data_IF_363698904775
#
_entry.id   IF_363698904775
#
_cell.length_a   1.000
_cell.length_b   1.000
_cell.length_c   1.000
_cell.angle_alpha   90.00
_cell.angle_beta   90.00
_cell.angle_gamma   90.00
#
_symmetry.space_group_name_H-M   'P 1'
#
loop_
_entity.id
_entity.type
_entity.pdbx_description
1 polymer ?
#
# COMPACT_ATOMS: atom_id res chain seq x y z
N UNK A 1 -24.87 0.91 -1.35
CA UNK A 1 -24.19 0.10 -0.11
C UNK A 1 -22.96 -0.30 -1.17
N UNK A 2 -21.57 0.24 -0.85
CA UNK A 2 -20.24 0.19 -1.63
C UNK A 2 -20.22 -1.75 -1.58
N UNK A 3 -20.16 -2.14 -2.67
CA UNK A 3 -20.15 -3.20 -2.92
C UNK A 3 -18.48 -3.81 -2.84
N UNK A 4 -17.88 -3.52 -2.98
CA UNK A 4 -16.33 -3.59 -2.69
C UNK A 4 -16.08 -2.83 -1.41
N UNK A 5 -16.34 -2.58 -0.23
CA UNK A 5 -16.18 -1.46 0.57
C UNK A 5 -15.06 -2.84 1.63
N UNK A 6 -15.85 -3.99 1.41
CA UNK A 6 -14.78 -5.43 2.44
C UNK A 6 -13.04 -5.03 1.81
N UNK A 7 -13.17 -5.36 0.27
CA UNK A 7 -11.99 -5.26 -0.42
C UNK A 7 -11.04 -4.43 -0.74
N UNK A 8 -11.99 -3.60 -1.52
CA UNK A 8 -11.43 -2.27 -1.82
C UNK A 8 -10.36 -1.27 -1.22
N UNK A 9 -8.85 -0.74 -1.69
CA UNK A 9 -8.26 0.41 -1.29
C UNK A 9 -9.44 2.02 -0.74
N UNK A 10 -8.58 2.36 0.16
CA UNK A 10 -9.16 3.55 0.68
C UNK A 10 -9.52 4.24 -0.60
N UNK A 11 -10.34 5.88 -0.05
CA UNK A 11 -10.44 6.58 -0.96
C UNK A 11 -10.28 7.79 -0.68
N UNK A 12 -9.92 9.10 -1.42
CA UNK A 12 -8.99 10.36 -0.67
C UNK A 12 -9.42 11.01 0.28
N UNK A 13 -11.51 10.41 0.56
CA UNK A 13 -11.56 11.16 1.69
C UNK A 13 -11.82 10.60 3.36
N UNK A 14 -11.03 9.14 2.74
CA UNK A 14 -11.10 8.39 4.13
C UNK A 14 -9.28 8.46 4.56
N UNK A 15 -8.56 9.00 3.82
CA UNK A 15 -7.14 9.06 4.29
C UNK A 15 -6.93 9.47 5.86
N UNK A 16 -7.64 10.65 5.66
CA UNK A 16 -7.16 11.52 7.19
C UNK A 16 -7.40 10.76 8.75
N UNK A 17 -8.51 10.19 8.21
CA UNK A 17 -9.61 9.42 9.21
C UNK A 17 -8.68 7.86 9.52
N UNK A 18 -8.60 7.13 8.81
CA UNK A 18 -7.29 6.07 8.90
C UNK A 18 -6.06 6.39 9.35
N UNK A 19 -5.54 7.56 8.72
CA UNK A 19 -4.03 7.77 9.66
C UNK A 19 -4.04 8.56 10.77
N UNK A 20 -4.91 9.24 11.23
CA UNK A 20 -5.62 9.05 12.70
C UNK A 20 -5.83 8.05 13.50
N UNK A 21 -6.56 6.54 13.02
CA UNK A 21 -6.38 5.44 13.84
C UNK A 21 -5.48 5.09 14.00
N UNK A 22 -4.49 5.01 12.79
CA UNK A 22 -3.31 4.26 12.98
C UNK A 22 -1.91 5.04 13.62
N UNK A 23 -2.21 6.10 14.14
CA UNK A 23 -1.49 6.95 15.07
C UNK A 23 -2.29 6.60 16.35
N UNK A 24 -3.52 6.57 16.52
CA UNK A 24 -3.73 5.91 17.94
C UNK A 24 -3.57 4.70 18.25
N UNK A 25 -3.22 3.89 17.48
CA UNK A 25 -2.75 2.45 17.29
C UNK A 25 -1.16 2.83 17.90
N UNK A 26 -0.79 2.07 19.51
CA UNK A 26 0.45 2.21 19.84
C UNK A 26 1.28 1.11 19.20
N UNK A 27 0.76 -0.16 18.90
CA UNK A 27 1.32 -0.63 18.07
C UNK A 27 2.49 -0.44 16.83
N UNK A 28 1.55 1.09 16.00
CA UNK A 28 2.16 1.18 14.98
C UNK A 28 3.47 2.52 15.16
N UNK A 29 2.79 2.92 16.42
CA UNK A 29 3.74 4.01 17.16
C UNK A 29 4.99 3.07 17.34
N UNK A 30 5.13 2.16 18.28
CA UNK A 30 6.30 1.31 19.24
C UNK A 30 7.33 0.98 17.16
N UNK A 31 6.12 0.04 16.92
CA UNK A 31 7.17 -0.49 15.39
C UNK A 31 7.53 0.81 14.57
N UNK A 32 7.21 1.80 14.58
CA UNK A 32 8.20 3.11 13.72
C UNK A 32 9.31 3.28 14.62
N UNK A 33 8.76 3.69 15.89
CA UNK A 33 10.04 3.91 17.22
C UNK A 33 11.03 2.51 16.60
N UNK A 34 10.87 1.43 16.65
CA UNK A 34 11.97 0.44 16.51
C UNK A 34 12.83 0.22 15.32
N UNK A 35 11.91 0.67 14.28
CA UNK A 35 12.54 0.97 13.26
C UNK A 35 13.29 1.81 12.61
N UNK A 36 13.31 3.20 13.11
CA UNK A 36 14.44 4.50 13.44
C UNK A 36 15.09 4.46 14.29
N UNK A 37 15.03 3.76 15.63
CA UNK A 37 15.29 3.72 16.63
C UNK A 37 15.83 2.33 17.63
N UNK A 38 16.60 1.21 16.25
CA UNK A 38 16.51 0.28 17.43
C UNK A 38 17.13 0.07 18.48
N UNK A 39 18.24 0.52 18.44
CA UNK A 39 19.24 0.30 19.95
C UNK A 39 18.66 1.50 21.01
N UNK A 40 18.03 2.82 20.91
CA UNK A 40 17.41 3.35 21.83
C UNK A 40 16.27 3.30 22.30
N UNK A 41 15.18 2.58 21.21
CA UNK A 41 13.90 2.04 21.67
C UNK A 41 13.30 1.69 22.83
N UNK A 42 14.36 0.65 23.81
CA UNK A 42 13.87 0.65 25.59
C UNK A 42 13.89 1.33 26.29
N UNK A 43 15.00 2.12 25.85
CA UNK A 43 15.42 3.63 27.09
C UNK A 43 14.91 5.12 26.57
N UNK A 44 13.69 5.25 26.32
CA UNK A 44 12.91 6.58 25.88
C UNK A 44 11.75 6.40 26.89
N UNK A 45 11.52 7.09 27.85
CA UNK A 45 9.88 7.01 28.32
C UNK A 45 9.71 7.99 27.73
N UNK A 46 8.23 8.00 27.64
CA UNK A 46 6.93 8.35 27.41
C UNK A 46 7.00 8.42 25.70
N UNK A 47 7.92 7.15 25.09
CA UNK A 47 8.43 7.53 23.61
C UNK A 47 7.27 7.40 22.62
N UNK A 48 5.78 6.52 22.74
CA UNK A 48 5.11 6.50 22.36
C UNK A 48 4.18 8.03 22.22
N UNK A 49 3.66 9.18 22.82
CA UNK A 49 3.81 9.92 23.06
C UNK A 49 4.17 11.36 22.37
N UNK A 50 5.47 11.32 22.24
CA UNK A 50 6.26 11.98 21.44
C UNK A 50 6.35 11.66 20.13
N UNK A 51 6.15 10.40 20.06
CA UNK A 51 6.25 9.48 18.68
C UNK A 51 5.11 9.93 17.62
N UNK A 52 3.94 9.77 18.58
CA UNK A 52 2.99 10.51 18.02
C UNK A 52 2.28 11.49 17.50
N UNK A 53 3.04 12.52 18.64
CA UNK A 53 2.98 14.18 18.13
C UNK A 53 3.78 14.25 17.17
N UNK A 54 4.77 13.40 16.86
CA UNK A 54 5.87 14.04 15.84
C UNK A 54 5.20 13.62 14.60
N UNK A 55 4.44 12.45 14.86
CA UNK A 55 4.18 12.12 13.43
C UNK A 55 2.48 12.06 12.79
N UNK A 56 2.06 13.27 14.17
CA UNK A 56 0.59 13.68 13.62
C UNK A 56 1.12 15.12 13.32
N UNK A 57 2.28 15.43 13.18
CA UNK A 57 2.77 17.06 12.62
C UNK A 57 3.41 16.26 11.67
N UNK A 58 4.11 15.61 11.10
CA UNK A 58 4.20 15.39 10.19
C UNK A 58 3.27 14.60 8.79
N UNK A 59 1.77 14.18 9.35
CA UNK A 59 1.32 13.72 8.51
C UNK A 59 -0.02 14.39 8.29
N UNK A 60 -0.05 15.28 9.08
CA UNK A 60 -1.07 16.02 9.50
C UNK A 60 -1.70 16.72 7.88
N UNK A 61 -0.94 16.85 6.89
CA UNK A 61 -1.31 17.36 5.53
C UNK A 61 -1.33 16.53 4.51
N UNK A 62 -1.52 14.84 5.06
CA UNK A 62 -1.78 13.95 4.13
C UNK A 62 -3.24 13.92 3.83
N UNK A 63 -4.23 13.95 3.07
CA UNK A 63 -5.34 14.06 3.11
C UNK A 63 -5.81 13.37 1.39
N UNK A 64 -5.00 12.50 1.02
CA UNK A 64 -5.44 11.82 -0.02
C UNK A 64 -4.11 11.24 -0.16
N UNK A 65 -4.62 10.02 -1.12
CA UNK A 65 -3.96 8.79 -1.50
C UNK A 65 -2.53 9.24 -1.95
N UNK A 66 -2.70 10.61 -2.83
CA UNK A 66 -1.39 10.66 -3.62
C UNK A 66 -0.35 10.95 -2.71
N UNK A 67 -0.77 12.09 -1.68
CA UNK A 67 0.29 12.67 -0.88
C UNK A 67 0.70 11.62 0.19
N UNK A 68 -0.15 10.79 0.81
CA UNK A 68 0.20 9.50 1.14
C UNK A 68 1.36 8.15 0.64
N UNK A 69 1.58 8.26 -0.82
CA UNK A 69 2.21 7.39 -1.75
C UNK A 69 3.26 7.92 -1.69
N UNK A 70 3.55 9.36 -1.63
CA UNK A 70 4.36 10.38 -1.95
C UNK A 70 5.75 9.95 -0.50
N UNK A 71 5.36 9.68 0.03
CA UNK A 71 6.25 9.22 1.55
C UNK A 71 6.38 7.98 1.40
N UNK A 72 5.78 6.78 0.71
CA UNK A 72 6.47 5.68 0.82
C UNK A 72 7.08 5.57 -0.99
N UNK A 73 7.40 6.52 -1.81
CA UNK A 73 8.26 7.13 -2.61
C UNK A 73 9.28 7.21 -2.33
N UNK A 74 9.29 8.13 -1.50
CA UNK A 74 10.87 8.67 -0.24
C UNK A 74 11.65 7.51 0.15
N UNK A 75 10.67 6.30 1.02
CA UNK A 75 10.75 5.17 1.44
C UNK A 75 11.75 4.70 0.60
N UNK A 76 10.69 3.87 -0.46
CA UNK A 76 11.47 3.05 -1.31
C UNK A 76 12.88 3.76 -2.00
N UNK A 77 13.03 4.84 -2.21
CA UNK A 77 14.33 5.59 -2.66
C UNK A 77 15.18 5.58 -1.98
N UNK A 78 15.16 6.09 -1.06
CA UNK A 78 16.28 5.18 0.44
C UNK A 78 16.60 3.89 0.25
N UNK A 79 15.75 3.26 0.12
CA UNK A 79 15.96 1.48 0.29
C UNK A 79 16.69 1.06 -0.69
N UNK A 80 16.12 1.70 -1.96
CA UNK A 80 16.83 1.59 -3.00
C UNK A 80 18.74 2.30 -2.84
N UNK A 81 19.02 3.27 -2.40
CA UNK A 81 20.41 3.60 -2.70
C UNK A 81 20.93 3.34 -1.58
N UNK A 82 20.35 2.41 -0.73
CA UNK A 82 21.07 1.62 0.59
C UNK A 82 21.49 0.13 0.50
N UNK A 83 20.72 -0.01 -0.55
CA UNK A 83 20.80 -1.85 -0.21
C UNK A 83 20.54 -2.84 -2.21
N UNK A 84 20.66 -1.27 -3.17
CA UNK A 84 20.56 -2.29 -4.08
C UNK A 84 21.46 -1.23 -5.20
N UNK A 85 22.62 -2.35 -5.57
CA UNK A 85 23.76 -2.08 -6.45
C UNK A 85 23.56 -1.45 -7.61
N UNK A 86 21.90 -1.79 -8.21
CA UNK A 86 21.67 -1.21 -9.38
C UNK A 86 20.20 -1.73 -10.08
N UNK A 87 19.43 -0.46 -9.80
CA UNK A 87 18.21 -1.03 -10.33
C UNK A 87 17.85 -0.28 -11.72
N UNK A 88 16.80 -0.90 -12.58
CA UNK A 88 16.73 -0.73 -14.23
C UNK A 88 15.64 -1.01 -14.50
N UNK A 89 14.39 -0.21 -15.13
CA UNK A 89 13.80 -0.46 -15.49
C UNK A 89 13.16 -0.58 -16.77
N UNK A 90 12.85 -1.40 -17.86
CA UNK A 90 13.04 -1.35 -19.70
C UNK A 90 11.80 -1.17 -19.73
N UNK A 91 10.93 -0.36 -21.10
CA UNK A 91 9.59 -0.45 -21.60
C UNK A 91 8.67 0.26 -21.31
N UNK A 92 9.36 1.15 -20.40
CA UNK A 92 8.13 2.24 -19.51
C UNK A 92 7.52 3.36 -20.51
N UNK A 93 8.24 3.19 -21.71
CA UNK A 93 8.50 4.42 -22.74
C UNK A 93 7.40 4.00 -23.62
N UNK A 94 7.17 2.69 -23.58
CA UNK A 94 6.33 1.97 -24.68
C UNK A 94 4.58 2.04 -23.97
N UNK A 95 4.64 2.63 -22.42
CA UNK A 95 3.27 2.70 -22.08
C UNK A 95 2.97 4.14 -22.22
N UNK A 96 1.81 4.08 -22.69
CA UNK A 96 0.39 5.65 -22.81
C UNK A 96 0.07 6.11 -21.71
N UNK A 97 -0.16 6.83 -20.90
CA UNK A 97 -0.60 7.72 -20.27
C UNK A 97 -2.50 7.90 -19.93
N UNK A 98 -2.66 8.12 -21.39
CA UNK A 98 -4.15 7.61 -21.90
C UNK A 98 -4.34 6.81 -21.58
N UNK A 99 -4.24 5.00 -21.17
CA UNK A 99 -4.34 3.89 -20.97
C UNK A 99 -4.07 3.45 -19.22
N UNK A 100 -4.62 2.02 -19.30
CA UNK A 100 -4.77 1.61 -18.03
C UNK A 100 -4.60 0.03 -18.69
N UNK A 101 -3.61 -0.23 -17.24
CA UNK A 101 -3.37 -1.68 -17.56
C UNK A 101 -3.26 -2.72 -16.49
N UNK A 102 -3.71 -3.93 -17.14
CA UNK A 102 -3.14 -5.09 -15.94
C UNK A 102 -2.07 -5.70 -15.84
N UNK A 103 -0.75 -5.21 -15.26
CA UNK A 103 0.14 -5.75 -14.93
C UNK A 103 0.67 -7.15 -14.58
N UNK A 104 0.94 -7.93 -15.00
CA UNK A 104 0.86 -9.64 -14.59
C UNK A 104 2.76 -9.55 -14.56
N UNK A 105 2.45 -9.97 -13.19
CA UNK A 105 4.43 -10.76 -13.25
C UNK A 105 4.59 -11.68 -12.07
N UNK A 106 5.67 -12.27 -12.12
CA UNK A 106 6.12 -12.93 -11.33
C UNK A 106 6.15 -12.52 -9.37
N UNK A 107 5.95 -13.34 -8.60
CA UNK A 107 5.95 -12.70 -7.56
C UNK A 107 7.44 -13.44 -6.88
N UNK A 108 8.67 -12.92 -6.36
CA UNK A 108 9.52 -12.85 -6.15
C UNK A 108 9.33 -12.38 -4.49
N UNK A 109 9.51 -11.54 -3.96
CA UNK A 109 9.23 -10.26 -2.79
C UNK A 109 8.11 -10.14 -3.03
N UNK A 110 7.63 -10.12 -1.22
CA UNK A 110 5.95 -9.68 -1.10
C UNK A 110 6.05 -8.38 -1.40
N UNK A 111 6.82 -7.42 -0.84
CA UNK A 111 6.95 -5.85 -0.82
C UNK A 111 7.33 -5.08 -1.57
N UNK A 112 8.78 -5.90 -1.72
CA UNK A 112 9.67 -5.07 -3.35
C UNK A 112 8.76 -5.23 -4.48
N UNK A 113 8.44 -6.26 -4.85
CA UNK A 113 8.17 -6.30 -6.43
C UNK A 113 6.99 -5.28 -6.60
N UNK A 114 5.70 -4.99 -6.64
CA UNK A 114 5.02 -3.66 -6.35
C UNK A 114 5.81 -2.75 -5.77
N UNK A 115 6.44 -2.62 -5.18
CA UNK A 115 7.06 -1.19 -4.46
C UNK A 115 8.13 -0.59 -6.21
N UNK A 116 8.44 -1.18 -6.23
CA UNK A 116 9.77 -0.88 -7.28
C UNK A 116 9.07 -1.08 -8.46
N UNK A 117 8.40 -1.53 -8.63
CA UNK A 117 7.42 -1.24 -10.20
C UNK A 117 6.75 0.21 -9.99
N UNK A 118 6.24 0.04 -8.84
CA UNK A 118 5.27 1.12 -8.94
C UNK A 118 6.20 2.79 -8.81
N UNK A 119 7.57 2.53 -8.00
CA UNK A 119 8.32 3.65 -8.16
C UNK A 119 8.89 3.69 -9.16
N UNK A 120 9.24 2.45 -10.21
CA UNK A 120 9.78 3.31 -11.45
C UNK A 120 8.49 3.67 -12.29
N UNK A 121 7.36 3.67 -12.13
CA UNK A 121 6.02 4.30 -13.10
C UNK A 121 6.11 5.94 -12.13
N UNK A 122 6.59 5.76 -11.50
CA UNK A 122 6.05 7.27 -11.07
C UNK A 122 7.09 8.05 -11.30
N UNK A 123 8.27 7.59 -11.24
CA UNK A 123 9.52 8.37 -11.56
C UNK A 123 9.55 8.35 -13.16
N UNK A 124 8.48 7.51 -14.29
CA UNK A 124 8.56 8.21 -15.50
C UNK A 124 7.58 9.52 -15.74
N UNK A 125 6.59 9.19 -14.66
CA UNK A 125 5.58 10.05 -15.24
C UNK A 125 4.26 9.47 -15.15
N UNK A 126 4.11 8.01 -14.63
CA UNK A 126 2.90 7.41 -14.98
C UNK A 126 2.17 6.97 -13.51
N UNK A 127 1.52 6.92 -13.87
CA UNK A 127 0.01 6.82 -12.08
C UNK A 127 0.58 5.45 -12.26
N UNK A 128 0.98 5.41 -10.70
CA UNK A 128 0.63 4.27 -9.91
C UNK A 128 -0.43 3.32 -9.78
N UNK A 129 -0.43 2.32 -9.91
CA UNK A 129 -1.72 1.06 -9.95
C UNK A 129 -2.01 0.65 -8.37
N UNK A 130 -3.15 -0.04 -8.68
CA UNK A 130 -4.02 -0.35 -7.44
C UNK A 130 -2.83 -2.33 -7.39
N UNK A 131 -2.68 -2.55 -5.99
CA UNK A 131 -1.68 -3.89 -5.47
C UNK A 131 -3.06 -4.92 -5.66
N UNK A 132 -3.28 -6.16 -6.32
CA UNK A 132 -3.85 -7.35 -5.72
C UNK A 132 -2.92 -8.44 -4.25
N UNK A 133 -3.61 -7.99 -3.53
CA UNK A 133 -2.80 -8.62 -2.29
C UNK A 133 -3.82 -9.46 -1.35
N UNK A 134 -3.26 -11.01 -1.37
CA UNK A 134 -3.64 -12.02 -0.35
C UNK A 134 -4.51 -11.90 0.80
N UNK A 135 -5.60 -11.93 1.30
CA UNK A 135 -6.41 -11.99 2.68
C UNK A 135 -5.35 -12.14 3.89
N UNK A 136 -4.43 -13.24 3.57
CA UNK A 136 -3.26 -13.65 4.61
C UNK A 136 -2.39 -13.06 5.21
N UNK A 137 -2.21 -11.44 4.18
CA UNK A 137 -1.26 -10.81 4.89
C UNK A 137 -2.21 -9.28 5.54
N UNK A 138 -3.16 -9.02 5.50
CA UNK A 138 -4.40 -8.54 5.49
C UNK A 138 -4.47 -9.20 7.50
N UNK A 139 -4.38 -9.92 7.93
CA UNK A 139 -4.76 -10.54 9.06
C UNK A 139 -4.29 -9.67 10.76
N UNK A 140 -3.64 -8.61 10.38
CA UNK A 140 -3.36 -7.60 11.53
C UNK A 140 -4.05 -6.25 11.07
N UNK A 141 -5.43 -5.15 11.56
CA UNK A 141 -5.90 -4.08 11.29
C UNK A 141 -5.08 -3.39 10.70
N UNK A 142 -4.26 -2.90 11.54
CA UNK A 142 -3.12 -1.51 11.33
C UNK A 142 -2.13 -1.81 9.92
N UNK A 143 -1.64 -3.25 9.84
CA UNK A 143 -0.92 -3.52 8.36
C UNK A 143 -2.54 -3.21 6.91
N UNK A 144 -3.07 -3.85 7.50
CA UNK A 144 -4.16 -3.87 6.48
C UNK A 144 -4.49 -2.51 5.65
N UNK A 145 -4.73 -1.65 6.71
CA UNK A 145 -4.71 0.19 6.92
C UNK A 145 -3.61 0.71 5.88
N UNK A 146 -2.42 0.46 6.47
CA UNK A 146 -1.30 0.93 5.68
C UNK A 146 -0.98 0.18 4.08
N UNK A 147 -1.36 -1.11 3.88
CA UNK A 147 -1.61 -1.25 2.84
C UNK A 147 -2.68 -1.14 1.97
N UNK A 148 -3.81 -0.74 2.23
CA UNK A 148 -5.08 -0.25 1.71
C UNK A 148 -4.93 1.07 1.09
N UNK A 149 -3.98 1.97 2.27
CA UNK A 149 -3.87 3.23 2.06
C UNK A 149 -2.96 2.93 0.41
N UNK A 150 -1.90 2.39 0.34
CA UNK A 150 -1.25 2.06 -0.73
C UNK A 150 -1.97 1.72 -1.96
N UNK A 151 -2.74 2.00 -1.86
CA UNK A 151 -3.63 1.13 -3.49
C UNK A 151 -4.22 -0.05 -3.04
N UNK A 152 -3.57 -1.08 -2.04
CA UNK A 152 -4.16 -2.51 -2.17
C UNK A 152 -5.24 -2.45 -2.03
N UNK A 153 -5.52 -3.93 -2.29
CA UNK A 153 -7.10 -4.35 -2.48
C UNK A 153 -7.16 -5.88 -1.95
N UNK A 154 -7.59 -6.25 -1.22
CA UNK A 154 -8.03 -7.85 -1.03
C UNK A 154 -8.26 -8.69 -1.85
N UNK A 155 -7.30 -9.81 -2.07
CA UNK A 155 -8.14 -11.22 -3.19
C UNK A 155 -8.51 -11.89 -1.24
N UNK A 156 -9.66 -12.93 -1.41
CA UNK A 156 -9.93 -13.54 -0.44
C UNK A 156 -9.92 -14.74 -1.07
N UNK A 157 -8.62 -15.91 -0.34
CA UNK A 157 -8.65 -16.63 -0.64
C UNK A 157 -8.49 -17.58 0.38
N UNK A 158 -8.71 -17.44 1.58
CA UNK A 158 -9.38 -18.25 2.41
C UNK A 158 -10.75 -18.36 2.72
N UNK A 159 -11.32 -19.21 2.95
CA UNK A 159 -13.15 -19.28 3.64
C UNK A 159 -13.03 -20.67 3.88
N UNK A 160 -14.02 -21.20 4.79
CA UNK A 160 -14.67 -22.15 5.19
C UNK A 160 -14.70 -23.26 3.91
N UNK A 161 -15.55 -22.81 3.04
CA UNK A 161 -15.85 -23.50 1.87
C UNK A 161 -15.65 -23.23 0.13
N UNK A 162 -15.63 -24.51 -0.36
CA UNK A 162 -14.48 -24.15 -1.98
C UNK A 162 -15.73 -22.96 -2.69
N UNK A 163 -16.87 -22.27 -2.48
CA UNK A 163 -18.04 -21.73 -2.50
C UNK A 163 -17.97 -20.20 -1.93
N UNK A 164 -16.74 -20.56 -0.78
CA UNK A 164 -16.68 -18.91 -0.09
C UNK A 164 -15.09 -18.26 -1.20
N UNK A 165 -14.69 -19.21 -1.16
CA UNK A 165 -13.24 -18.98 -1.63
C UNK A 165 -13.66 -18.48 -3.05
N UNK A 166 -14.44 -18.83 -4.13
CA UNK A 166 -15.27 -18.62 -5.39
C UNK A 166 -15.53 -17.71 -5.61
N UNK A 167 -16.51 -16.98 -4.77
CA UNK A 167 -17.64 -15.89 -4.46
C UNK A 167 -15.96 -14.85 -4.17
N UNK A 168 -15.03 -15.11 -3.02
CA UNK A 168 -14.22 -14.07 -2.84
C UNK A 168 -13.19 -13.62 -3.99
N UNK A 169 -12.99 -14.86 -5.23
CA UNK A 169 -12.13 -14.72 -5.68
C UNK A 169 -13.11 -13.26 -7.29
N UNK A 170 -14.21 -14.08 -7.42
CA UNK A 170 -15.10 -13.21 -8.55
C UNK A 170 -15.50 -11.71 -7.79
N UNK A 171 -15.60 -11.40 -6.46
CA UNK A 171 -15.52 -10.68 -6.21
C UNK A 171 -14.47 -9.33 -6.61
N UNK A 172 -13.26 -10.49 -6.42
CA UNK A 172 -11.30 -9.49 -6.93
C UNK A 172 -11.52 -9.14 -8.06
N UNK A 173 -12.28 -10.37 -8.80
CA UNK A 173 -12.16 -10.14 -10.35
C UNK A 173 -13.27 -9.09 -10.88
N UNK A 174 -14.32 -8.64 -10.22
CA UNK A 174 -15.45 -7.77 -10.41
C UNK A 174 -14.50 -6.36 -10.51
N UNK A 175 -14.13 -6.41 -9.04
CA UNK A 175 -12.99 -5.24 -8.48
C UNK A 175 -12.15 -4.52 -9.53
N UNK A 176 -11.32 -5.37 -9.91
CA UNK A 176 -10.54 -5.33 -10.84
C UNK A 176 -10.74 -4.96 -12.12
N UNK A 177 -12.14 -5.52 -12.91
CA UNK A 177 -12.86 -5.29 -14.16
C UNK A 177 -13.43 -3.56 -13.58
N UNK A 178 -13.45 -3.48 -12.62
CA UNK A 178 -14.44 -1.87 -11.77
C UNK A 178 -13.19 -0.82 -12.15
N UNK A 179 -11.82 -1.02 -11.50
CA UNK A 179 -10.88 -0.70 -11.60
C UNK A 179 -10.31 -0.22 -12.78
N UNK A 180 -10.64 -1.33 -14.28
CA UNK A 180 -9.49 -0.87 -14.97
C UNK A 180 -11.07 0.11 -15.83
N UNK A 181 -12.23 -0.33 -15.78
CA UNK A 181 -13.37 0.81 -16.36
C UNK A 181 -13.25 2.46 -15.57
N UNK A 182 -12.62 2.59 -14.54
CA UNK A 182 -12.49 3.79 -13.65
C UNK A 182 -11.15 4.31 -14.31
N UNK A 183 -10.49 3.63 -15.10
CA UNK A 183 -9.12 4.32 -15.44
C UNK A 183 -8.05 4.18 -14.47
N UNK A 184 -7.93 3.04 -13.85
CA UNK A 184 -6.99 2.50 -13.09
C UNK A 184 -6.28 1.54 -13.55
N UNK A 185 -4.96 1.49 -13.01
CA UNK A 185 -3.79 0.44 -13.68
C UNK A 185 -4.13 -0.69 -12.14
N UNK A 186 -3.76 -1.98 -12.73
CA UNK A 186 -3.89 -3.25 -11.53
C UNK A 186 -2.60 -4.13 -11.52
N UNK A 187 -2.18 -4.54 -10.62
CA UNK A 187 -0.72 -5.38 -10.48
C UNK A 187 -1.29 -6.50 -9.92
N UNK A 188 -1.22 -7.86 -10.50
CA UNK A 188 -1.26 -9.28 -9.81
C UNK A 188 -0.27 -10.00 -9.99
N UNK A 189 0.53 -10.88 -9.03
CA UNK A 189 1.25 -12.21 -9.23
C UNK A 189 0.25 -13.27 -8.15
#
# INVERSE_FOLDING_TARGET
>A
MDKFAAIRSYKDHEVSDVINALLGDDRVTSSFLQLIFPKAYAFIPFKNFFVRRFLSYKLRSIDNIESYQKIFENLVEKVINQSISSFTCNGLEKLDNNHRYLFISNHRDITLDSALLNYALYKAGHKTFNIAVGDNLMNTKWVADLMRLNKSFIIQRSGATKKDIYKGLSLASEYVYELINNNESVWIA
#
